data_IF_032124602501
#
_entry.id   IF_032124602501
#
_cell.length_a   1.000
_cell.length_b   1.000
_cell.length_c   1.000
_cell.angle_alpha   90.00
_cell.angle_beta   90.00
_cell.angle_gamma   90.00
#
_symmetry.space_group_name_H-M   'P 1'
#
loop_
_entity.id
_entity.type
_entity.pdbx_description
1 polymer ?
#
# COMPACT_ATOMS: atom_id res chain seq x y z
N UNK A 1 -26.45 18.06 -2.90
CA UNK A 1 -26.04 19.40 -2.99
C UNK A 1 -25.18 19.71 -3.90
N UNK A 2 -25.57 21.14 -4.52
CA UNK A 2 -24.52 21.51 -5.61
C UNK A 2 -23.06 21.92 -5.30
N UNK A 3 -22.55 22.04 -3.57
CA UNK A 3 -21.37 22.26 -3.17
C UNK A 3 -20.74 21.28 -2.77
N UNK A 4 -21.42 20.17 -2.37
CA UNK A 4 -20.61 18.73 -2.54
C UNK A 4 -20.29 18.02 -3.82
N UNK A 5 -21.42 18.07 -4.82
CA UNK A 5 -21.30 17.89 -5.93
C UNK A 5 -19.72 18.72 -6.85
N UNK A 6 -19.44 19.95 -6.36
CA UNK A 6 -18.67 20.38 -6.88
C UNK A 6 -17.04 19.77 -6.18
N UNK A 7 -17.26 20.09 -5.15
CA UNK A 7 -15.90 19.61 -4.39
C UNK A 7 -15.22 17.94 -4.53
N UNK A 8 -16.65 17.40 -4.77
CA UNK A 8 -15.93 15.74 -5.40
C UNK A 8 -15.45 16.26 -6.95
N UNK A 9 -16.28 16.56 -7.67
CA UNK A 9 -15.46 16.75 -9.20
C UNK A 9 -14.19 17.37 -9.44
N UNK A 10 -13.84 18.49 -8.35
CA UNK A 10 -12.43 19.19 -8.44
C UNK A 10 -11.75 18.46 -8.07
N UNK A 11 -11.73 17.54 -6.68
CA UNK A 11 -11.00 16.27 -6.22
C UNK A 11 -11.00 15.32 -7.19
N UNK A 12 -11.70 14.89 -7.85
CA UNK A 12 -11.50 13.63 -9.16
C UNK A 12 -10.87 14.53 -10.75
N UNK A 13 -11.00 15.65 -10.73
CA UNK A 13 -10.53 16.38 -11.55
C UNK A 13 -9.13 16.61 -11.30
N UNK A 14 -9.21 16.88 -10.35
CA UNK A 14 -7.31 17.37 -9.56
C UNK A 14 -6.55 15.68 -9.76
N UNK A 15 -7.04 14.95 -8.90
CA UNK A 15 -6.63 13.38 -8.99
C UNK A 15 -6.48 12.52 -11.06
N UNK A 16 -6.86 13.34 -11.89
CA UNK A 16 -6.90 12.72 -13.01
C UNK A 16 -6.05 13.71 -13.72
N UNK A 17 -5.57 14.40 -13.45
CA UNK A 17 -4.63 15.61 -14.04
C UNK A 17 -3.65 15.04 -14.39
N UNK A 18 -2.64 15.58 -14.91
CA UNK A 18 -1.32 14.56 -15.51
C UNK A 18 -0.38 15.38 -14.48
N UNK A 19 -0.22 16.27 -13.85
CA UNK A 19 0.48 16.58 -12.46
C UNK A 19 -0.31 15.34 -11.39
N UNK A 20 -1.32 15.01 -10.76
CA UNK A 20 -2.37 14.15 -10.09
C UNK A 20 -1.61 12.79 -10.30
N UNK A 21 -1.47 12.46 -11.40
CA UNK A 21 -1.14 10.47 -11.72
C UNK A 21 0.60 11.02 -11.29
N UNK A 22 1.18 11.84 -12.06
CA UNK A 22 2.68 12.25 -12.00
C UNK A 22 3.45 11.85 -10.36
N UNK A 23 2.26 12.31 -9.58
CA UNK A 23 2.50 12.13 -7.86
C UNK A 23 1.76 11.10 -7.61
N UNK A 24 0.61 10.11 -8.19
CA UNK A 24 0.46 9.37 -7.56
C UNK A 24 1.63 7.97 -7.81
N UNK A 25 2.54 8.22 -9.11
CA UNK A 25 3.38 7.14 -10.13
C UNK A 25 4.15 7.82 -8.71
N UNK A 26 5.16 8.27 -8.50
CA UNK A 26 6.09 8.69 -7.76
C UNK A 26 5.59 8.20 -6.06
N UNK A 27 4.61 8.13 -5.89
CA UNK A 27 4.33 7.85 -4.04
C UNK A 27 4.11 6.55 -4.69
N UNK A 28 3.93 6.16 -5.27
CA UNK A 28 3.86 4.16 -5.66
C UNK A 28 5.44 3.90 -6.03
N UNK A 29 5.93 4.66 -6.48
CA UNK A 29 7.68 3.95 -6.11
C UNK A 29 8.24 4.32 -4.84
N UNK A 30 7.78 5.69 -4.46
CA UNK A 30 8.26 5.43 -3.12
C UNK A 30 8.23 4.57 -1.68
N UNK A 31 6.75 3.88 -2.29
CA UNK A 31 6.41 2.48 -1.52
C UNK A 31 6.69 1.35 -1.78
N UNK A 32 7.29 1.27 -3.05
CA UNK A 32 8.14 0.41 -3.71
C UNK A 32 9.23 0.03 -2.89
N UNK A 33 9.93 1.02 -3.16
CA UNK A 33 11.20 1.18 -2.05
C UNK A 33 11.75 1.18 -1.26
N UNK A 34 10.92 1.52 -0.13
CA UNK A 34 10.39 0.96 1.21
C UNK A 34 9.83 -0.51 1.83
N UNK A 35 8.86 -1.20 0.39
CA UNK A 35 8.97 -2.37 0.96
C UNK A 35 9.99 -2.91 0.26
N UNK A 36 10.95 -2.76 -0.45
CA UNK A 36 11.70 -3.55 -0.87
C UNK A 36 12.82 -3.88 -0.24
N UNK A 37 13.17 -2.42 0.36
CA UNK A 37 14.07 -2.37 1.53
C UNK A 37 14.11 -3.23 3.04
N UNK A 38 12.22 -3.08 3.56
CA UNK A 38 11.76 -3.90 4.32
C UNK A 38 12.05 -5.30 3.74
N UNK A 39 11.77 -5.74 2.48
CA UNK A 39 12.00 -7.24 2.46
C UNK A 39 13.38 -7.94 2.33
N UNK A 40 14.62 -6.89 1.67
CA UNK A 40 15.57 -7.20 2.32
C UNK A 40 16.00 -7.48 3.60
N UNK A 41 15.90 -6.90 4.48
CA UNK A 41 16.00 -6.86 6.10
C UNK A 41 15.64 -7.76 6.42
N UNK A 42 14.71 -8.41 5.74
CA UNK A 42 13.48 -9.33 6.62
C UNK A 42 14.27 -10.92 5.97
N UNK A 43 15.26 -10.95 4.52
CA UNK A 43 15.99 -11.86 4.01
C UNK A 43 17.41 -11.89 5.08
N UNK A 44 17.52 -11.09 5.18
CA UNK A 44 19.32 -10.99 5.83
C UNK A 44 18.80 -11.70 6.87
N UNK A 45 17.92 -11.18 7.97
CA UNK A 45 17.24 -11.75 8.94
C UNK A 45 16.82 -13.26 9.13
N UNK A 46 16.48 -14.09 7.66
CA UNK A 46 16.32 -15.07 7.75
C UNK A 46 17.74 -15.42 7.60
N UNK A 47 18.49 -15.53 6.65
CA UNK A 47 19.81 -16.12 6.76
C UNK A 47 20.81 -15.82 7.95
N UNK A 48 20.49 -15.15 8.83
CA UNK A 48 21.02 -15.06 9.98
C UNK A 48 20.62 -16.29 10.82
N UNK A 49 19.35 -16.27 10.83
CA UNK A 49 18.75 -17.54 11.26
C UNK A 49 19.08 -18.70 11.01
N UNK A 50 19.11 -18.73 9.73
CA UNK A 50 19.46 -20.20 9.62
C UNK A 50 21.02 -20.48 9.26
N UNK A 51 21.96 -19.46 9.72
CA UNK A 51 23.15 -19.69 9.97
C UNK A 51 23.10 -19.86 11.30
N UNK A 52 22.42 -19.61 12.63
CA UNK A 52 22.78 -19.80 13.97
C UNK A 52 21.89 -21.11 13.67
N UNK A 53 21.31 -21.57 13.14
CA UNK A 53 20.45 -23.20 13.51
C UNK A 53 21.81 -24.11 13.04
N UNK A 54 22.37 -23.64 11.95
CA UNK A 54 23.35 -24.38 11.22
C UNK A 54 24.39 -24.62 12.27
N UNK A 55 24.62 -23.51 12.75
CA UNK A 55 25.59 -23.61 14.29
C UNK A 55 25.28 -24.26 15.11
N UNK A 56 24.36 -24.28 15.84
CA UNK A 56 23.51 -24.53 16.55
C UNK A 56 23.52 -26.49 16.60
N UNK A 57 22.97 -26.45 15.63
CA UNK A 57 23.08 -28.21 15.19
C UNK A 57 24.22 -28.63 14.96
N UNK A 58 25.64 -28.51 14.79
CA UNK A 58 26.63 -28.64 14.26
C UNK A 58 27.18 -28.44 15.59
N UNK A 59 27.23 -27.92 16.59
CA UNK A 59 27.54 -28.09 18.39
C UNK A 59 26.57 -29.41 18.52
N UNK A 60 25.47 -29.61 18.27
CA UNK A 60 24.52 -30.39 18.83
C UNK A 60 25.60 -32.17 18.31
N UNK A 61 25.78 -32.14 17.21
CA UNK A 61 26.06 -33.13 16.63
C UNK A 61 27.35 -33.63 16.96
N UNK A 62 28.15 -33.33 17.62
CA UNK A 62 29.98 -33.11 18.47
C UNK A 62 29.48 -33.39 19.62
N UNK A 63 28.53 -33.56 20.05
CA UNK A 63 28.19 -33.60 21.39
C UNK A 63 28.71 -35.33 21.81
N UNK A 64 29.19 -35.70 22.60
CA UNK A 64 28.84 -37.47 23.10
C UNK A 64 27.75 -37.70 23.83
N UNK A 65 26.97 -38.70 23.24
CA UNK A 65 26.07 -39.09 23.77
C UNK A 65 26.06 -39.47 25.43
N UNK A 66 26.80 -39.81 25.66
CA UNK A 66 27.16 -39.59 27.36
C UNK A 66 26.93 -38.78 28.01
N UNK A 67 27.46 -37.14 27.35
CA UNK A 67 27.18 -36.35 28.23
C UNK A 67 25.76 -35.51 28.27
N UNK A 68 24.92 -36.00 28.84
CA UNK A 68 23.53 -36.16 28.75
C UNK A 68 22.95 -34.78 28.97
N UNK A 69 23.97 -33.98 30.18
CA UNK A 69 23.60 -32.22 30.16
C UNK A 69 24.45 -31.53 29.41
N UNK A 70 25.17 -31.70 28.49
CA UNK A 70 25.31 -30.79 27.85
C UNK A 70 24.65 -31.16 26.21
N UNK A 71 24.41 -31.99 26.12
CA UNK A 71 23.27 -32.78 25.29
C UNK A 71 22.51 -31.78 25.00
N UNK A 72 21.23 -32.35 26.48
CA UNK A 72 19.92 -31.60 26.53
C UNK A 72 19.87 -30.01 25.91
N UNK A 73 21.26 -29.36 26.60
CA UNK A 73 21.47 -28.11 26.56
C UNK A 73 21.36 -27.65 25.15
N UNK A 74 22.04 -28.13 24.93
CA UNK A 74 22.56 -28.03 22.72
C UNK A 74 21.35 -28.72 22.03
N UNK A 75 20.54 -29.42 22.44
CA UNK A 75 19.00 -29.82 22.16
C UNK A 75 18.35 -28.16 21.96
N UNK A 76 18.28 -27.86 22.93
CA UNK A 76 17.75 -27.10 23.64
C UNK A 76 17.42 -25.65 22.55
N UNK A 77 18.80 -25.07 22.54
CA UNK A 77 19.47 -24.13 21.81
C UNK A 77 19.34 -24.07 20.00
N UNK A 78 19.40 -25.39 19.86
CA UNK A 78 18.70 -25.94 18.35
C UNK A 78 17.61 -25.75 17.79
N UNK A 79 16.71 -26.17 19.07
CA UNK A 79 15.16 -26.26 18.81
C UNK A 79 14.93 -24.80 18.71
N UNK A 80 15.48 -23.82 19.92
CA UNK A 80 15.24 -22.63 19.42
C UNK A 80 15.48 -21.48 18.65
N UNK A 81 17.17 -22.33 18.06
CA UNK A 81 17.39 -21.55 16.32
C UNK A 81 16.78 -22.27 15.19
N UNK A 82 15.76 -23.33 15.28
CA UNK A 82 14.84 -23.52 14.16
C UNK A 82 13.28 -22.63 14.61
N UNK A 83 13.05 -23.20 15.82
CA UNK A 83 11.92 -21.59 15.67
C UNK A 83 12.03 -19.88 15.34
N UNK A 84 13.66 -19.67 15.49
CA UNK A 84 13.37 -18.40 14.88
C UNK A 84 13.70 -18.28 12.99
N UNK A 85 14.25 -19.70 12.58
CA UNK A 85 13.96 -20.10 11.53
C UNK A 85 12.22 -19.98 11.05
N UNK A 86 11.85 -20.91 11.29
CA UNK A 86 10.36 -20.35 11.33
C UNK A 86 9.88 -19.45 11.33
N UNK A 87 9.81 -18.49 12.44
CA UNK A 87 9.29 -16.80 12.43
C UNK A 87 9.99 -16.32 11.58
N UNK A 88 11.15 -16.22 10.78
CA UNK A 88 11.38 -15.31 9.89
C UNK A 88 11.12 -15.37 8.70
N UNK A 89 10.88 -16.66 8.18
CA UNK A 89 10.35 -17.39 7.40
C UNK A 89 8.96 -16.79 6.94
N UNK A 90 8.17 -17.03 8.51
CA UNK A 90 6.59 -16.68 8.57
C UNK A 90 6.52 -15.07 8.23
N UNK A 91 7.59 -14.19 8.70
CA UNK A 91 7.38 -12.80 8.28
C UNK A 91 7.69 -12.48 6.96
N UNK A 92 8.50 -13.09 6.62
CA UNK A 92 8.72 -12.73 4.86
C UNK A 92 7.93 -13.57 4.02
N UNK A 93 6.94 -14.25 4.36
CA UNK A 93 5.93 -15.02 3.43
C UNK A 93 4.71 -13.57 4.08
N UNK A 94 4.63 -13.39 5.06
CA UNK A 94 3.68 -12.25 5.03
C UNK A 94 4.07 -10.77 4.48
N UNK A 95 5.17 -10.51 4.26
CA UNK A 95 5.62 -9.36 3.53
C UNK A 95 5.42 -9.33 2.09
N UNK A 96 4.63 -10.39 1.61
CA UNK A 96 4.05 -10.90 0.01
C UNK A 96 5.14 -10.65 -0.70
N UNK A 97 4.77 -10.85 -1.80
CA UNK A 97 5.39 -10.09 -3.34
C UNK A 97 5.44 -8.93 -3.30
N UNK A 98 6.78 -8.01 -3.91
CA UNK A 98 7.50 -6.90 -4.09
C UNK A 98 6.32 -6.65 -5.56
N UNK A 99 6.06 -5.52 -5.47
CA UNK A 99 4.92 -5.11 -6.11
C UNK A 99 5.92 -5.19 -7.99
N UNK A 100 4.92 -5.06 -8.78
CA UNK A 100 5.93 -5.05 -10.02
C UNK A 100 5.81 -3.40 -10.52
N UNK A 101 7.06 -2.54 -10.44
CA UNK A 101 7.23 -1.35 -11.14
C UNK A 101 6.48 -0.98 -12.11
N UNK A 102 5.99 0.28 -12.56
CA UNK A 102 5.42 0.59 -13.80
C UNK A 102 6.43 0.91 -14.41
N UNK A 103 6.63 0.04 -16.19
CA UNK A 103 7.13 0.55 -17.50
C UNK A 103 7.45 2.04 -17.70
N UNK A 104 8.11 2.46 -18.03
CA UNK A 104 8.31 3.79 -18.80
C UNK A 104 7.20 3.84 -19.80
N UNK A 105 7.18 2.89 -20.40
CA UNK A 105 5.66 2.82 -21.46
C UNK A 105 4.18 3.26 -21.04
N UNK A 106 3.99 2.14 -19.66
CA UNK A 106 2.85 2.15 -18.96
C UNK A 106 2.85 3.91 -18.03
N UNK A 107 3.85 4.17 -18.00
CA UNK A 107 3.69 6.17 -17.61
C UNK A 107 3.44 6.65 -18.50
N UNK A 108 3.90 6.70 -19.57
CA UNK A 108 3.68 7.67 -20.91
C UNK A 108 2.27 7.54 -20.91
N UNK A 109 1.48 6.06 -21.13
CA UNK A 109 0.21 6.04 -21.88
C UNK A 109 -0.99 6.59 -20.65
N UNK A 110 -0.35 6.29 -19.50
CA UNK A 110 -1.32 7.34 -18.54
C UNK A 110 -1.30 8.58 -18.41
N UNK A 111 0.29 9.10 -18.49
CA UNK A 111 -0.17 10.65 -18.62
C UNK A 111 -0.94 10.89 -20.31
N UNK A 112 -0.90 10.45 -21.18
CA UNK A 112 -1.55 10.44 -22.22
C UNK A 112 -3.13 10.31 -22.07
N UNK A 113 -3.89 9.39 -21.74
CA UNK A 113 -4.82 8.91 -20.87
C UNK A 113 -5.11 9.66 -19.93
N UNK A 114 -4.60 10.93 -18.70
CA UNK A 114 -4.99 11.92 -18.28
C UNK A 114 -5.30 13.25 -18.53
N UNK A 115 -4.25 13.49 -20.14
CA UNK A 115 -4.69 14.22 -20.56
C UNK A 115 -6.01 14.75 -20.90
N UNK A 116 -6.12 13.44 -21.83
CA UNK A 116 -7.48 13.00 -22.61
C UNK A 116 -8.09 13.17 -21.90
N UNK A 117 -8.65 12.60 -20.95
CA UNK A 117 -9.76 12.62 -19.67
C UNK A 117 -10.00 14.02 -19.05
N UNK A 118 -8.95 14.81 -19.08
CA UNK A 118 -9.09 16.44 -17.92
C UNK A 118 -9.66 17.17 -19.59
N UNK A 119 -9.19 16.84 -20.74
CA UNK A 119 -10.12 17.68 -21.90
C UNK A 119 -11.77 17.15 -22.07
N UNK A 120 -11.45 15.73 -22.12
CA UNK A 120 -12.67 15.40 -21.93
C UNK A 120 -13.72 15.86 -20.97
N UNK A 121 -13.36 16.02 -19.86
CA UNK A 121 -14.30 16.41 -18.38
C UNK A 121 -14.65 17.54 -19.14
N UNK A 122 -13.97 18.75 -19.36
CA UNK A 122 -14.10 20.33 -19.16
C UNK A 122 -14.68 20.47 -20.76
N UNK A 123 -14.98 19.53 -21.60
CA UNK A 123 -15.91 19.69 -22.56
C UNK A 123 -16.91 20.34 -22.27
N UNK A 124 -17.50 21.24 -22.72
CA UNK A 124 -18.91 21.97 -22.49
C UNK A 124 -19.82 20.93 -22.74
N UNK A 125 -19.74 20.25 -24.12
CA UNK A 125 -20.79 19.00 -24.48
C UNK A 125 -20.42 17.69 -23.95
N UNK A 126 -19.71 17.50 -22.54
CA UNK A 126 -19.23 16.62 -22.28
C UNK A 126 -20.98 15.92 -21.35
N UNK A 127 -21.10 14.60 -21.86
CA UNK A 127 -22.53 14.20 -21.26
C UNK A 127 -22.43 13.54 -20.21
N UNK A 128 -23.29 14.24 -18.90
CA UNK A 128 -23.32 14.02 -17.29
C UNK A 128 -23.04 12.43 -17.22
N UNK A 129 -23.34 11.36 -17.82
CA UNK A 129 -22.91 9.38 -17.69
C UNK A 129 -21.68 9.56 -18.10
N UNK A 130 -20.78 10.55 -18.79
CA UNK A 130 -19.49 10.22 -18.96
C UNK A 130 -19.11 10.56 -17.71
N UNK A 131 -19.04 11.65 -17.23
CA UNK A 131 -18.46 12.20 -15.58
C UNK A 131 -18.87 10.98 -14.61
N UNK A 132 -20.21 10.68 -14.88
CA UNK A 132 -20.88 9.69 -13.49
C UNK A 132 -19.55 8.10 -13.97
N UNK A 133 -19.50 8.07 -15.22
CA UNK A 133 -18.95 6.80 -15.69
C UNK A 133 -17.27 6.91 -15.05
N UNK A 134 -16.80 8.08 -15.30
CA UNK A 134 -15.26 8.62 -14.45
C UNK A 134 -15.27 8.32 -13.24
N UNK A 135 -16.43 8.95 -12.51
CA UNK A 135 -16.81 8.99 -10.86
C UNK A 135 -16.36 7.43 -10.61
N UNK A 136 -17.00 6.81 -11.27
CA UNK A 136 -17.45 5.62 -10.74
C UNK A 136 -16.17 4.46 -11.17
N UNK A 137 -15.57 4.55 -12.09
CA UNK A 137 -13.74 3.96 -12.32
C UNK A 137 -12.91 4.44 -11.44
N UNK A 138 -13.02 5.65 -10.91
CA UNK A 138 -11.95 6.10 -9.63
C UNK A 138 -12.35 6.51 -8.54
N UNK A 139 -13.47 6.17 -7.92
CA UNK A 139 -14.31 6.25 -6.78
C UNK A 139 -14.57 4.85 -6.33
N UNK A 140 -14.36 4.37 -5.28
CA UNK A 140 -14.89 3.10 -4.40
C UNK A 140 -16.45 3.60 -4.17
N UNK A 141 -16.02 4.80 -3.04
CA UNK A 141 -17.35 4.84 -1.70
C UNK A 141 -16.65 6.52 -1.50
N UNK A 142 -18.00 7.21 -1.09
CA UNK A 142 -17.78 8.61 -1.06
C UNK A 142 -18.63 8.74 0.48
N UNK A 143 -18.37 8.86 1.32
CA UNK A 143 -18.81 8.69 2.81
C UNK A 143 -18.69 9.82 3.24
N UNK A 144 -20.10 10.39 3.71
CA UNK A 144 -20.30 12.06 4.14
C UNK A 144 -20.98 12.13 5.52
N UNK A 145 -20.12 12.73 6.19
CA UNK A 145 -19.85 13.14 7.76
C UNK A 145 -20.92 13.85 8.09
N UNK A 146 -22.10 14.56 8.78
CA UNK A 146 -22.59 15.17 9.03
C UNK A 146 -22.58 15.52 10.40
N UNK A 147 -21.30 16.28 11.04
CA UNK A 147 -21.14 17.25 12.50
C UNK A 147 -22.50 17.49 12.77
N UNK A 148 -23.21 17.31 13.72
CA UNK A 148 -24.27 18.37 14.16
C UNK A 148 -23.91 19.51 14.50
N UNK A 149 -22.53 20.08 14.98
CA UNK A 149 -22.08 20.96 15.62
C UNK A 149 -21.27 22.03 14.88
N UNK A 150 -20.94 21.30 13.24
CA UNK A 150 -20.37 21.81 12.71
C UNK A 150 -21.33 22.46 11.47
N UNK A 151 -20.63 23.91 10.84
CA UNK A 151 -20.87 24.17 9.79
C UNK A 151 -20.44 23.88 8.24
N UNK A 152 -19.87 22.89 8.70
CA UNK A 152 -19.12 21.92 7.56
C UNK A 152 -19.75 20.17 7.32
N UNK A 153 -19.55 19.96 6.39
CA UNK A 153 -19.50 18.44 5.97
C UNK A 153 -18.23 17.76 5.75
N UNK A 154 -17.77 16.91 6.35
CA UNK A 154 -16.44 16.03 6.34
C UNK A 154 -17.02 14.97 5.03
N UNK A 155 -16.15 14.84 4.22
CA UNK A 155 -15.78 13.87 3.25
C UNK A 155 -15.29 12.70 2.75
N UNK A 156 -15.29 11.84 3.02
CA UNK A 156 -13.94 10.90 2.80
C UNK A 156 -14.00 10.14 1.07
N UNK A 157 -13.53 10.56 0.77
CA UNK A 157 -13.39 9.75 -0.82
C UNK A 157 -12.68 8.71 -0.56
N UNK A 158 -13.09 7.41 -0.83
CA UNK A 158 -12.03 6.13 -1.46
C UNK A 158 -12.09 6.02 -2.87
N UNK A 159 -10.62 5.94 -3.19
CA UNK A 159 -10.08 5.77 -4.35
C UNK A 159 -10.37 4.26 -4.31
N UNK A 160 -10.31 3.75 -5.80
CA UNK A 160 -10.34 2.66 -6.42
C UNK A 160 -8.40 1.58 -5.81
N UNK A 161 -8.02 2.42 -6.08
CA UNK A 161 -6.41 2.47 -5.69
C UNK A 161 -6.34 2.27 -3.89
N UNK A 162 -7.54 2.02 -3.07
CA UNK A 162 -7.53 2.12 -1.88
C UNK A 162 -7.42 3.15 -0.89
N UNK A 163 -6.40 3.97 -1.53
CA UNK A 163 -6.14 5.51 -0.96
C UNK A 163 -7.30 6.41 -0.60
N UNK A 164 -7.20 7.04 0.57
CA UNK A 164 -8.61 8.36 1.04
C UNK A 164 -8.13 9.46 0.78
N UNK A 165 -9.23 10.29 0.42
CA UNK A 165 -9.00 11.59 1.17
C UNK A 165 -10.00 12.51 1.48
N UNK A 166 -9.64 13.49 2.15
CA UNK A 166 -10.70 14.05 3.59
C UNK A 166 -10.83 15.16 2.95
N UNK A 167 -12.29 15.67 2.58
CA UNK A 167 -12.54 16.88 2.33
C UNK A 167 -13.46 17.61 3.14
N UNK A 168 -13.21 18.76 3.44
CA UNK A 168 -14.48 19.62 4.69
C UNK A 168 -15.04 21.05 3.38
N UNK A 169 -16.38 20.74 3.26
CA UNK A 169 -17.21 21.74 2.55
C UNK A 169 -18.38 22.20 3.70
N UNK A 170 -18.32 23.50 3.42
CA UNK A 170 -19.62 24.46 4.24
C UNK A 170 -20.76 23.97 3.50
N UNK A 171 -21.66 24.03 4.83
CA UNK A 171 -22.88 23.56 4.76
C UNK A 171 -23.63 24.94 3.76
N UNK A 172 -24.90 24.93 3.38
CA UNK A 172 -25.48 25.95 3.22
C UNK A 172 -25.90 26.72 4.50
N UNK A 173 -25.76 28.00 4.20
CA UNK A 173 -26.56 28.74 5.38
C UNK A 173 -28.02 28.47 5.20
N UNK A 174 -28.95 28.72 5.82
CA UNK A 174 -30.61 29.10 5.37
C UNK A 174 -30.74 29.77 5.22
#
# INVERSE_FOLDING_TARGET
SLRLDRAVAQSVLAAIQPAGVEAAVKLSESAQLEDDEKRKALELTLERARYEEKRARRQFDAVEPENRLVASELEARWNGALAQVTEAEARLAAAGNAAVPLTKKQKEELAALSENLTALWNHPDAPIQLKKRILRTVLTEIIINNDTDSATHRLRLHWAGGVHTELRVERNKP
#
